data_IF_285353236603
#
_entry.id   IF_285353236603
#
_cell.length_a   1.000
_cell.length_b   1.000
_cell.length_c   1.000
_cell.angle_alpha   90.00
_cell.angle_beta   90.00
_cell.angle_gamma   90.00
#
_symmetry.space_group_name_H-M   'P 1'
#
loop_
_entity.id
_entity.type
_entity.pdbx_description
1 polymer ?
#
# COMPACT_ATOMS: atom_id res chain seq x y z
N UNK A 1 6.03 8.25 4.47
CA UNK A 1 6.23 8.44 3.06
C UNK A 1 5.15 7.66 2.20
N UNK A 2 5.14 6.27 2.80
CA UNK A 2 4.35 4.87 1.96
C UNK A 2 2.88 5.15 2.18
N UNK A 3 2.47 5.70 3.64
CA UNK A 3 0.69 6.94 3.93
C UNK A 3 0.44 7.80 2.56
N UNK A 4 1.47 8.97 2.62
CA UNK A 4 1.53 9.66 1.67
C UNK A 4 1.24 9.12 0.17
N UNK A 5 1.85 8.48 -0.12
CA UNK A 5 2.21 7.69 -1.80
C UNK A 5 0.69 6.99 -2.27
N UNK A 6 -0.07 6.16 -1.04
CA UNK A 6 -1.13 5.91 -0.99
C UNK A 6 -2.35 6.56 -1.30
N UNK A 7 -2.14 7.93 -0.22
CA UNK A 7 -3.32 9.15 -0.65
C UNK A 7 -3.48 9.36 -1.52
N UNK A 8 -1.88 9.69 -2.03
CA UNK A 8 -1.85 10.43 -3.64
C UNK A 8 -2.26 9.72 -4.75
N UNK A 9 -2.34 8.40 -4.51
CA UNK A 9 -2.45 7.02 -5.60
C UNK A 9 -3.56 7.21 -5.71
N UNK A 10 -4.72 8.31 -5.12
CA UNK A 10 -5.92 7.94 -5.94
C UNK A 10 -6.17 8.27 -6.97
N UNK A 11 -7.59 8.12 -7.38
CA UNK A 11 -7.82 9.02 -9.26
C UNK A 11 -6.92 8.25 -10.44
N UNK A 12 -6.06 7.63 -10.15
CA UNK A 12 -5.39 6.53 -11.11
C UNK A 12 -6.23 5.65 -12.19
N UNK A 13 -6.04 5.43 -13.34
CA UNK A 13 -6.61 4.83 -13.80
C UNK A 13 -6.63 3.03 -13.54
N UNK A 14 -5.16 3.06 -12.92
CA UNK A 14 -4.97 1.63 -12.03
C UNK A 14 -5.40 1.44 -10.67
N UNK A 15 -5.76 0.48 -10.10
CA UNK A 15 -6.00 0.26 -8.88
C UNK A 15 -5.14 1.11 -7.73
N UNK A 16 -5.35 2.02 -6.71
CA UNK A 16 -4.44 2.99 -5.76
C UNK A 16 -3.88 1.45 -5.16
N UNK A 17 -2.41 2.39 -4.64
CA UNK A 17 -1.46 1.92 -3.98
C UNK A 17 -2.05 1.15 -2.61
N UNK A 18 -2.30 -0.41 -2.40
CA UNK A 18 -2.47 -0.74 -1.11
C UNK A 18 -1.36 -0.97 -0.41
N UNK A 19 -1.67 -0.54 1.10
CA UNK A 19 -0.53 -0.68 2.15
C UNK A 19 -1.06 -1.78 3.36
N UNK A 20 0.12 -2.76 3.84
CA UNK A 20 -0.01 -3.27 4.71
C UNK A 20 1.01 -2.77 5.98
N UNK A 21 1.06 -2.81 6.86
CA UNK A 21 1.77 -2.03 7.81
C UNK A 21 2.26 -3.32 8.36
N UNK A 22 3.03 -4.10 8.92
CA UNK A 22 3.79 -5.21 9.56
C UNK A 22 4.31 -4.46 10.78
N UNK A 23 4.36 -5.18 12.18
CA UNK A 23 5.19 -4.57 12.96
C UNK A 23 4.16 -5.48 14.11
N UNK A 24 4.96 -5.39 15.46
CA UNK A 24 4.56 -5.85 16.96
C UNK A 24 3.78 -5.03 17.72
N UNK A 25 4.08 -3.67 17.55
CA UNK A 25 3.53 -2.50 18.30
C UNK A 25 2.18 -1.70 17.60
N UNK A 26 0.96 -1.00 18.33
CA UNK A 26 0.25 -0.58 17.80
C UNK A 26 0.51 0.79 17.00
N UNK A 27 1.70 1.14 16.60
CA UNK A 27 2.56 2.21 15.97
C UNK A 27 2.08 2.14 15.15
N UNK A 28 1.71 0.65 13.83
CA UNK A 28 1.19 0.32 12.60
C UNK A 28 -0.33 0.96 12.55
N UNK A 29 -1.37 0.43 13.74
CA UNK A 29 -2.76 1.15 13.78
C UNK A 29 -2.94 2.80 14.19
N UNK A 30 -2.02 2.86 15.07
CA UNK A 30 -1.98 3.88 15.01
C UNK A 30 -1.72 5.32 14.13
N UNK A 31 -0.51 4.77 12.84
CA UNK A 31 -0.05 5.57 11.97
C UNK A 31 -0.99 5.40 10.56
N UNK A 32 -1.69 4.27 10.82
CA UNK A 32 -2.91 4.40 9.75
C UNK A 32 -4.06 5.14 10.05
N UNK A 33 -4.78 4.60 11.40
CA UNK A 33 -5.70 5.25 11.76
C UNK A 33 -5.58 7.26 11.56
N UNK A 34 -4.51 7.31 11.65
CA UNK A 34 -3.95 8.81 11.75
C UNK A 34 -4.00 9.47 9.92
N UNK A 35 -3.54 8.11 9.12
CA UNK A 35 -2.87 8.77 7.93
C UNK A 35 -4.84 8.27 7.11
N UNK A 36 -5.56 7.77 7.71
CA UNK A 36 -6.64 7.56 7.21
C UNK A 36 -7.60 8.76 7.03
N UNK A 37 -7.59 9.49 8.03
CA UNK A 37 -7.95 10.89 8.54
C UNK A 37 -7.77 11.81 7.74
N UNK A 38 -6.84 11.86 6.88
CA UNK A 38 -6.62 12.42 5.95
C UNK A 38 -6.89 12.61 4.50
N UNK A 39 -7.52 11.18 4.52
CA UNK A 39 -8.58 10.82 3.11
C UNK A 39 -9.81 11.64 3.51
N UNK A 40 -10.48 11.70 2.09
CA UNK A 40 -12.02 12.70 2.01
C UNK A 40 -12.39 11.84 2.79
N UNK A 41 -12.58 9.89 2.47
CA UNK A 41 -13.52 9.41 1.92
C UNK A 41 -12.84 8.15 2.65
N UNK A 42 -12.63 8.22 4.35
CA UNK A 42 -11.86 6.93 5.00
C UNK A 42 -12.95 6.26 5.57
N UNK A 43 -13.07 4.92 5.17
CA UNK A 43 -13.93 4.03 6.31
C UNK A 43 -13.05 3.06 6.95
N UNK A 44 -13.14 3.15 8.18
CA UNK A 44 -12.84 1.86 8.89
C UNK A 44 -13.53 0.98 8.99
N UNK A 45 -13.35 -0.55 8.95
CA UNK A 45 -14.15 -2.09 9.58
C UNK A 45 -13.22 -2.96 10.27
N UNK A 46 -13.17 -3.15 11.36
CA UNK A 46 -12.16 -3.16 12.44
C UNK A 46 -12.60 -4.62 12.51
N UNK A 47 -14.01 -4.88 12.95
CA UNK A 47 -14.51 -5.57 12.82
C UNK A 47 -15.81 -6.76 12.27
N UNK A 48 -15.61 -8.10 12.60
CA UNK A 48 -17.08 -9.02 10.97
C UNK A 48 -18.95 -8.24 11.24
N UNK A 49 -18.48 -7.64 12.66
CA UNK A 49 -19.59 -7.08 13.27
C UNK A 49 -20.13 -5.59 12.27
N UNK A 50 -18.90 -4.71 12.10
CA UNK A 50 -18.86 -3.58 10.96
C UNK A 50 -19.51 -4.01 10.07
N UNK A 51 -18.81 -4.97 9.54
CA UNK A 51 -19.00 -5.53 8.12
C UNK A 51 -20.64 -5.99 8.15
N UNK A 52 -21.26 -6.52 8.93
CA UNK A 52 -22.29 -6.72 9.27
C UNK A 52 -23.30 -6.09 9.04
N UNK A 53 -22.95 -4.90 9.72
CA UNK A 53 -23.86 -3.29 9.95
C UNK A 53 -23.91 -3.01 8.42
N UNK A 54 -22.85 -3.09 7.78
CA UNK A 54 -22.34 -2.36 6.41
C UNK A 54 -23.29 -2.92 5.33
N UNK A 55 -23.35 -4.55 5.61
CA UNK A 55 -23.99 -5.26 5.04
C UNK A 55 -25.68 -5.66 5.25
N UNK A 56 -26.24 -5.02 6.31
CA UNK A 56 -27.44 -4.96 6.87
C UNK A 56 -28.79 -4.67 5.52
N UNK A 57 -29.83 -4.97 5.34
CA UNK A 57 -30.86 -4.72 4.65
C UNK A 57 -31.54 -3.71 4.72
N UNK A 58 -31.54 -2.51 3.66
CA UNK A 58 -32.63 -1.28 4.44
C UNK A 58 -33.96 -2.11 4.76
N UNK A 59 -33.72 -0.87 5.43
CA UNK A 59 -35.44 -1.39 6.19
C UNK A 59 -36.53 -0.54 5.36
N UNK A 60 -36.71 -1.41 4.16
CA UNK A 60 -37.49 -1.04 3.28
C UNK A 60 -38.82 -0.63 4.05
N UNK A 61 -39.54 -0.04 3.96
CA UNK A 61 -40.99 -0.32 4.09
C UNK A 61 -41.67 -0.78 2.90
N UNK A 62 -42.40 -2.24 3.74
CA UNK A 62 -43.23 -2.65 2.55
C UNK A 62 -43.73 -2.54 1.63
N UNK A 63 -43.22 -1.93 0.56
CA UNK A 63 -44.73 -1.23 -0.12
C UNK A 63 -45.15 -2.21 -0.56
N UNK A 64 -46.69 -2.06 -0.49
CA UNK A 64 -48.24 -2.38 -0.97
C UNK A 64 -47.88 -3.97 -1.63
N UNK A 65 -48.38 -5.02 -0.50
CA UNK A 65 -48.99 -6.57 -0.97
C UNK A 65 -49.25 -6.58 -2.43
N UNK A 66 -48.43 -6.68 -3.70
CA UNK A 66 -49.15 -7.00 -4.72
C UNK A 66 -48.08 -6.80 -5.79
N UNK A 67 -46.56 -6.72 -5.64
CA UNK A 67 -45.37 -7.06 -6.65
C UNK A 67 -44.57 -8.44 -6.30
N UNK A 68 -44.60 -9.10 -7.63
CA UNK A 68 -43.83 -10.20 -7.46
C UNK A 68 -42.71 -10.53 -7.02
N UNK A 69 -42.70 -11.53 -6.01
CA UNK A 69 -41.67 -11.83 -4.86
C UNK A 69 -40.16 -12.11 -5.64
N UNK A 70 -40.37 -12.59 -7.47
CA UNK A 70 -38.90 -12.03 -7.89
C UNK A 70 -38.36 -10.80 -8.45
N UNK A 71 -38.82 -9.82 -7.83
CA UNK A 71 -38.30 -8.56 -8.19
C UNK A 71 -37.77 -7.51 -7.04
N UNK A 72 -37.21 -7.95 -5.71
CA UNK A 72 -36.48 -7.43 -5.01
C UNK A 72 -35.14 -8.11 -4.61
N UNK A 73 -34.48 -8.04 -5.56
CA UNK A 73 -33.02 -7.87 -5.53
C UNK A 73 -32.47 -6.83 -4.77
N UNK A 74 -31.70 -6.51 -4.38
CA UNK A 74 -30.84 -5.16 -3.54
C UNK A 74 -29.25 -5.56 -3.55
N UNK A 75 -28.63 -4.34 -4.56
CA UNK A 75 -27.20 -4.66 -4.58
C UNK A 75 -26.17 -4.16 -3.31
N UNK A 76 -25.94 -4.89 -2.80
CA UNK A 76 -24.81 -4.31 -1.75
C UNK A 76 -23.75 -3.57 -2.11
N UNK A 77 -23.24 -2.67 -2.01
CA UNK A 77 -22.23 -1.68 -2.41
C UNK A 77 -20.73 -2.26 -2.01
N UNK A 78 -21.05 -2.77 -0.24
CA UNK A 78 -19.81 -2.76 0.19
C UNK A 78 -19.23 -1.86 0.51
N UNK A 79 -18.01 -1.87 2.06
CA UNK A 79 -17.09 -1.36 1.89
C UNK A 79 -16.01 -0.68 1.17
N UNK A 80 -15.95 -1.50 0.30
CA UNK A 80 -14.64 -0.97 -0.58
C UNK A 80 -15.54 0.14 -1.78
N UNK A 81 -16.45 -0.01 -2.35
CA UNK A 81 -17.14 0.92 -3.45
C UNK A 81 -17.58 2.02 -2.32
N UNK A 82 -18.17 2.02 -1.13
CA UNK A 82 -18.47 2.85 -0.11
C UNK A 82 -17.55 4.11 -0.36
N UNK A 83 -15.84 3.43 0.21
CA UNK A 83 -14.62 4.21 -0.06
C UNK A 83 -14.03 4.95 -1.17
N UNK A 84 -14.81 4.88 -2.32
CA UNK A 84 -14.33 4.95 -3.50
C UNK A 84 -14.05 6.80 -3.48
N UNK A 85 -12.54 6.75 -3.89
CA UNK A 85 -11.64 8.07 -3.82
C UNK A 85 -10.87 7.85 -2.90
N UNK A 86 -11.31 7.38 -1.84
CA UNK A 86 -10.39 7.46 -0.47
C UNK A 86 -9.70 6.14 0.08
N UNK A 87 -9.92 5.85 1.15
CA UNK A 87 -9.25 4.38 2.41
C UNK A 87 -10.18 4.07 2.58
N UNK A 88 -10.02 2.19 2.75
CA UNK A 88 -10.69 1.46 3.24
C UNK A 88 -9.68 0.59 4.55
N UNK A 89 -9.48 1.34 5.80
CA UNK A 89 -8.83 0.66 6.44
C UNK A 89 -9.65 -1.07 7.40
N UNK A 90 -9.39 -2.58 7.32
CA UNK A 90 -9.60 -2.98 7.43
C UNK A 90 -9.00 -3.80 9.10
N UNK A 91 -8.29 -2.95 10.04
CA UNK A 91 -7.34 -3.17 11.26
C UNK A 91 -6.68 -4.34 10.77
N UNK A 92 -6.92 -5.11 11.84
CA UNK A 92 -5.63 -6.42 12.12
C UNK A 92 -6.19 -7.51 10.69
N UNK A 93 -5.16 -7.90 9.88
CA UNK A 93 -5.73 -9.04 8.76
C UNK A 93 -5.58 -10.15 9.75
N UNK A 94 -4.94 -9.89 10.57
CA UNK A 94 -5.30 -11.69 11.02
C UNK A 94 -6.67 -12.51 11.97
N UNK A 95 -7.13 -11.28 12.69
CA UNK A 95 -8.05 -11.47 13.11
C UNK A 95 -9.23 -11.38 12.50
N UNK A 96 -9.41 -10.70 11.36
CA UNK A 96 -10.67 -9.86 10.55
C UNK A 96 -10.17 -11.85 9.27
N UNK A 97 -9.08 -11.94 8.92
CA UNK A 97 -9.30 -12.81 8.00
C UNK A 97 -9.94 -14.51 8.78
N UNK A 98 -9.93 -14.60 9.98
CA UNK A 98 -9.83 -15.77 11.03
C UNK A 98 -12.02 -15.59 11.30
N UNK A 99 -12.41 -14.44 11.58
CA UNK A 99 -13.47 -14.00 11.76
C UNK A 99 -14.26 -14.01 10.83
N UNK A 100 -13.99 -13.25 9.53
CA UNK A 100 -14.68 -13.15 8.29
C UNK A 100 -13.91 -13.57 7.08
N UNK A 101 -14.03 -15.21 7.08
CA UNK A 101 -13.05 -15.85 5.54
C UNK A 101 -13.41 -15.37 4.24
N UNK A 102 -14.62 -15.33 4.19
CA UNK A 102 -14.67 -15.20 2.85
C UNK A 102 -15.55 -13.87 2.89
N UNK A 103 -15.27 -12.76 3.14
CA UNK A 103 -15.21 -11.22 3.23
C UNK A 103 -13.31 -11.18 3.24
N UNK A 104 -12.85 -11.68 3.59
CA UNK A 104 -10.84 -11.74 3.67
C UNK A 104 -10.89 -12.30 2.02
N UNK A 105 -11.65 -13.08 1.66
CA UNK A 105 -11.43 -14.02 -0.02
C UNK A 105 -11.76 -13.08 -0.63
N UNK A 106 -12.65 -12.42 -0.68
CA UNK A 106 -13.48 -11.11 -1.71
C UNK A 106 -12.62 -10.16 -1.53
N UNK A 107 -11.72 -9.80 -0.46
CA UNK A 107 -11.46 -8.14 -0.92
C UNK A 107 -9.55 -8.76 -1.56
N UNK A 108 -8.91 -9.91 -1.10
CA UNK A 108 -8.03 -10.43 -2.00
C UNK A 108 -8.36 -10.82 -3.35
N UNK A 109 -9.68 -11.18 -3.36
CA UNK A 109 -9.58 -11.33 -5.05
C UNK A 109 -9.56 -9.77 -5.85
N UNK A 110 -10.49 -8.81 -4.77
CA UNK A 110 -10.26 -7.36 -5.49
C UNK A 110 -9.38 -6.82 -5.66
N UNK A 111 -8.22 -6.54 -4.68
CA UNK A 111 -6.86 -6.69 -5.25
C UNK A 111 -6.57 -6.90 -6.17
N UNK A 112 -6.39 -8.22 -6.36
CA UNK A 112 -5.38 -9.14 -7.09
C UNK A 112 -6.04 -8.87 -8.85
N UNK A 113 -7.13 -8.41 -8.72
CA UNK A 113 -8.69 -8.26 -9.86
C UNK A 113 -8.10 -6.85 -10.49
N UNK A 114 -7.74 -5.73 -9.40
CA UNK A 114 -8.39 -4.56 -9.49
C UNK A 114 -9.91 -4.00 -9.59
N UNK A 115 -10.74 -5.05 -9.22
CA UNK A 115 -12.16 -4.83 -9.78
C UNK A 115 -13.24 -5.44 -8.38
N UNK A 116 -13.69 -5.08 -8.19
CA UNK A 116 -14.85 -5.11 -6.58
C UNK A 116 -16.15 -5.87 -7.69
N UNK A 117 -16.44 -7.22 -7.37
CA UNK A 117 -17.46 -7.81 -7.16
C UNK A 117 -18.62 -7.65 -5.97
N UNK A 118 -20.12 -6.78 -6.93
CA UNK A 118 -20.80 -6.33 -5.93
C UNK A 118 -21.92 -7.33 -5.25
N UNK A 119 -22.57 -7.42 -3.89
CA UNK A 119 -23.11 -8.76 -3.90
C UNK A 119 -24.66 -8.49 -3.96
N UNK A 120 -25.22 -9.05 -4.71
CA UNK A 120 -26.84 -9.11 -5.01
C UNK A 120 -27.42 -10.15 -3.76
N UNK A 121 -28.21 -9.50 -2.97
CA UNK A 121 -28.82 -9.94 -2.24
C UNK A 121 -30.34 -9.93 -2.40
N UNK A 122 -31.42 -11.23 -1.91
CA UNK A 122 -32.64 -10.78 -1.70
C UNK A 122 -33.43 -9.91 -0.37
N UNK A 123 -34.82 -9.53 -0.43
CA UNK A 123 -35.30 -8.99 0.84
C UNK A 123 -35.09 -9.65 2.06
N UNK A 124 -35.11 -11.44 2.68
CA UNK A 124 -34.72 -11.61 3.65
C UNK A 124 -33.11 -11.88 3.92
N UNK A 125 -32.22 -10.98 3.06
CA UNK A 125 -30.56 -10.83 3.33
C UNK A 125 -29.90 -11.94 2.54
N UNK A 126 -30.40 -13.29 1.87
CA UNK A 126 -29.84 -14.17 1.71
C UNK A 126 -28.95 -13.79 0.02
N UNK A 127 -27.76 -14.48 0.24
CA UNK A 127 -26.61 -13.80 -0.91
C UNK A 127 -27.29 -15.00 -2.09
N UNK A 128 -27.65 -14.12 -3.57
CA UNK A 128 -28.44 -14.71 -4.99
C UNK A 128 -26.80 -15.39 -5.09
N UNK A 129 -27.29 -16.18 -5.73
CA UNK A 129 -25.99 -17.39 -6.76
C UNK A 129 -25.65 -16.63 -8.13
N UNK A 130 -26.12 -15.44 -8.51
CA UNK A 130 -25.90 -15.07 -9.35
C UNK A 130 -24.78 -14.14 -8.84
N UNK A 131 -23.37 -13.85 -9.73
CA UNK A 131 -22.30 -12.67 -9.59
C UNK A 131 -22.84 -11.85 -10.10
N UNK A 132 -22.79 -11.17 -9.06
CA UNK A 132 -23.50 -9.49 -9.32
C UNK A 132 -22.36 -8.64 -10.16
N UNK A 133 -22.78 -7.45 -10.50
CA UNK A 133 -21.73 -6.42 -11.38
C UNK A 133 -20.52 -6.25 -10.83
N UNK A 134 -19.67 -6.31 -11.71
CA UNK A 134 -18.38 -5.93 -11.32
C UNK A 134 -17.92 -4.79 -11.87
N UNK A 135 -17.12 -3.76 -9.97
CA UNK A 135 -16.93 -2.37 -10.62
C UNK A 135 -15.25 -2.20 -10.23
N UNK A 136 -14.81 -1.47 -11.20
CA UNK A 136 -13.18 -0.71 -10.68
C UNK A 136 -13.05 -0.98 -9.14
N UNK A 137 -11.64 -1.08 -8.96
CA UNK A 137 -10.99 -1.10 -7.67
C UNK A 137 -11.15 0.66 -7.31
N UNK A 138 -11.55 1.52 -6.89
CA UNK A 138 -10.95 3.18 -6.77
C UNK A 138 -10.64 3.08 -5.29
N UNK A 139 -10.28 2.79 -4.50
CA UNK A 139 -10.42 3.09 -3.06
C UNK A 139 -9.33 2.06 -2.59
N UNK A 140 -8.22 2.91 -1.91
CA UNK A 140 -6.57 1.77 -0.91
C UNK A 140 -7.13 1.07 0.05
N UNK A 141 -6.97 0.26 -0.21
CA UNK A 141 -7.22 -0.88 0.91
C UNK A 141 -5.75 -1.11 1.57
N UNK A 142 -6.12 -0.34 3.51
CA UNK A 142 -5.10 -0.24 4.56
C UNK A 142 -5.50 -1.84 4.77
N UNK A 143 -4.32 -2.19 5.60
CA UNK A 143 -4.84 -3.26 6.59
C UNK A 143 -3.12 -3.21 7.63
N UNK A 144 -3.20 -3.80 8.78
CA UNK A 144 -2.04 -4.40 9.25
C UNK A 144 -1.70 -5.10 9.93
N UNK A 145 -1.07 -6.05 9.79
CA UNK A 145 -0.29 -7.45 10.34
C UNK A 145 0.83 -7.75 11.52
N UNK A 146 0.62 -8.33 12.63
CA UNK A 146 0.97 -8.24 13.86
C UNK A 146 1.54 -9.82 13.47
N UNK A 147 3.15 -10.00 13.75
CA UNK A 147 3.49 -11.77 13.24
C UNK A 147 2.71 -11.88 15.14
N UNK A 148 2.89 -13.55 15.53
CA UNK A 148 2.64 -14.05 17.06
C UNK A 148 3.93 -14.29 17.44
N UNK A 149 3.84 -14.20 18.72
CA UNK A 149 5.72 -14.31 19.53
C UNK A 149 6.14 -15.36 19.04
N UNK A 150 5.87 -16.65 18.48
CA UNK A 150 6.41 -17.97 18.72
C UNK A 150 6.20 -18.34 17.19
N UNK A 151 6.14 -18.02 15.71
CA UNK A 151 7.11 -19.17 15.22
C UNK A 151 7.24 -18.45 13.84
N UNK A 152 8.75 -18.82 13.49
CA UNK A 152 8.97 -17.86 12.44
C UNK A 152 8.41 -18.25 11.10
N UNK A 153 8.39 -19.74 10.53
CA UNK A 153 8.46 -20.48 9.45
C UNK A 153 6.84 -20.05 8.85
N UNK A 154 5.74 -20.15 9.90
CA UNK A 154 4.45 -19.97 9.48
C UNK A 154 3.70 -18.97 9.16
N UNK A 155 4.33 -17.56 9.54
CA UNK A 155 4.52 -16.17 9.95
C UNK A 155 5.02 -15.69 8.58
N UNK A 156 6.60 -15.98 7.73
CA UNK A 156 7.07 -16.13 6.51
C UNK A 156 6.37 -16.26 5.91
N UNK A 157 5.62 -17.43 5.77
CA UNK A 157 4.48 -18.23 4.80
C UNK A 157 2.79 -16.73 4.62
N UNK A 158 2.75 -16.53 5.44
CA UNK A 158 1.33 -15.72 5.51
C UNK A 158 1.98 -14.31 5.16
N UNK A 159 3.31 -13.78 5.68
CA UNK A 159 3.46 -12.66 5.16
C UNK A 159 3.58 -12.61 3.74
N UNK A 160 4.06 -13.69 3.01
CA UNK A 160 4.21 -13.76 1.84
C UNK A 160 3.05 -13.71 1.17
N UNK A 161 2.02 -14.26 1.00
CA UNK A 161 1.13 -14.55 0.62
C UNK A 161 0.21 -13.32 0.51
N UNK A 162 0.40 -12.68 2.10
CA UNK A 162 -0.06 -11.10 2.08
C UNK A 162 0.41 -9.82 1.14
N UNK A 163 2.09 -10.53 0.85
CA UNK A 163 2.77 -9.52 -0.20
C UNK A 163 2.69 -9.28 -1.06
N UNK A 164 1.77 -10.99 -2.00
CA UNK A 164 1.26 -11.14 -2.96
C UNK A 164 -0.10 -10.18 -2.81
N UNK A 165 -0.96 -10.22 -2.07
CA UNK A 165 -2.13 -9.17 -2.30
C UNK A 165 -2.02 -7.54 -2.17
N UNK A 166 -0.96 -7.54 -0.76
CA UNK A 166 -0.61 -6.15 -0.45
C UNK A 166 -0.19 -5.05 -1.47
N UNK A 167 1.27 -5.87 -1.48
CA UNK A 167 2.46 -5.27 -2.26
C UNK A 167 3.30 -4.99 -1.54
N UNK A 168 4.11 -3.52 -1.33
CA UNK A 168 4.92 -3.67 -0.40
C UNK A 168 4.76 -3.30 0.79
N UNK A 169 4.87 -3.81 2.01
CA UNK A 169 4.37 -3.62 3.42
C UNK A 169 5.30 -2.71 3.46
N UNK A 170 4.85 -1.76 4.28
CA UNK A 170 5.43 -0.64 5.41
C UNK A 170 5.76 -1.58 7.20
N UNK A 171 7.20 -1.40 6.99
CA UNK A 171 7.51 -1.71 8.34
C UNK A 171 7.33 -1.02 9.37
N UNK A 172 7.01 -1.52 10.48
CA UNK A 172 6.75 -0.60 12.12
C UNK A 172 7.41 -1.12 12.54
N UNK A 173 8.56 -0.92 12.56
CA UNK A 173 9.45 -1.44 13.62
C UNK A 173 10.05 -0.29 14.87
N UNK A 174 9.84 -0.53 15.75
CA UNK A 174 10.92 0.36 16.58
C UNK A 174 11.84 0.34 16.91
N UNK A 175 12.68 0.51 16.07
CA UNK A 175 14.26 0.79 16.21
C UNK A 175 15.05 0.61 17.06
N UNK A 176 16.40 1.38 16.82
CA UNK A 176 17.28 1.00 18.28
C UNK A 176 16.98 1.55 19.44
N UNK A 177 17.93 0.99 20.52
CA UNK A 177 17.79 1.74 22.15
C UNK A 177 17.72 3.42 21.85
N UNK A 178 18.43 4.15 21.70
CA UNK A 178 18.10 5.20 21.06
C UNK A 178 17.21 5.99 20.52
N UNK A 179 16.47 5.06 19.39
CA UNK A 179 14.84 5.89 18.81
C UNK A 179 14.36 5.57 19.86
N UNK A 180 14.00 4.63 21.11
CA UNK A 180 13.36 4.40 21.94
C UNK A 180 13.10 5.39 22.74
N UNK A 181 14.47 5.95 23.14
CA UNK A 181 15.01 6.89 24.33
C UNK A 181 14.45 8.59 23.51
N UNK A 182 14.50 8.65 22.39
CA UNK A 182 13.69 10.19 21.49
C UNK A 182 12.16 9.98 21.56
N UNK A 183 11.90 8.37 21.93
CA UNK A 183 10.31 8.50 21.41
C UNK A 183 10.08 8.47 23.01
N UNK A 184 10.67 8.48 23.95
CA UNK A 184 10.16 8.33 25.26
C UNK A 184 10.01 9.95 25.54
N UNK A 185 11.37 10.64 24.97
CA UNK A 185 11.47 12.07 25.50
C UNK A 185 10.28 13.05 24.09
N UNK A 186 9.82 12.52 23.50
CA UNK A 186 8.82 13.11 22.47
C UNK A 186 7.59 12.72 23.56
N UNK A 187 7.15 11.66 24.01
CA UNK A 187 6.28 11.41 24.68
C UNK A 187 5.90 12.36 26.03
N UNK A 188 7.15 12.62 26.63
CA UNK A 188 7.62 13.51 27.87
C UNK A 188 7.02 14.39 27.60
N UNK A 189 7.50 15.17 26.77
CA UNK A 189 7.26 16.59 25.94
C UNK A 189 5.73 17.07 25.65
N UNK A 190 5.42 15.83 24.84
CA UNK A 190 3.95 16.15 24.49
C UNK A 190 2.85 16.21 26.29
N UNK A 191 3.44 14.87 27.00
CA UNK A 191 2.63 15.10 28.17
C UNK A 191 2.91 16.30 28.92
N UNK A 192 3.77 17.23 29.04
CA UNK A 192 4.28 18.69 30.03
C UNK A 192 3.81 18.98 29.48
N UNK A 193 3.50 19.55 28.07
CA UNK A 193 2.64 20.38 27.22
C UNK A 193 3.29 21.33 26.75
N UNK A 194 5.09 20.86 26.60
CA UNK A 194 6.08 21.98 25.94
C UNK A 194 5.97 21.30 24.11
N UNK A 195 5.22 22.16 23.70
CA UNK A 195 5.31 21.73 22.10
C UNK A 195 6.15 23.07 21.20
N UNK A 196 7.01 22.51 21.03
CA UNK A 196 8.07 22.97 19.99
C UNK A 196 7.51 22.71 18.69
N UNK A 197 7.09 23.10 18.05
CA UNK A 197 6.70 22.90 16.98
C UNK A 197 6.80 24.13 15.67
N UNK A 198 7.99 23.87 14.79
CA UNK A 198 8.26 25.09 14.57
C UNK A 198 7.86 25.11 13.22
N UNK A 199 6.89 24.09 12.40
CA UNK A 199 6.48 24.23 11.11
C UNK A 199 5.34 22.92 11.06
N UNK A 200 4.29 22.93 11.38
CA UNK A 200 3.14 22.12 11.17
C UNK A 200 2.33 22.81 10.40
N UNK A 201 2.47 21.73 9.05
CA UNK A 201 1.28 21.71 8.20
C UNK A 201 0.01 21.40 8.63
N UNK A 202 -1.47 22.08 8.64
CA UNK A 202 -2.58 21.99 9.11
C UNK A 202 -3.50 20.71 8.46
N UNK A 203 -3.73 19.93 9.21
CA UNK A 203 -4.93 18.57 8.37
C UNK A 203 -5.48 19.33 7.28
N UNK A 204 -6.19 20.62 7.23
CA UNK A 204 -7.30 21.02 6.29
C UNK A 204 -5.78 21.19 5.35
N UNK A 205 -5.17 22.02 5.04
CA UNK A 205 -4.34 22.24 4.23
C UNK A 205 -3.84 21.04 3.44
N UNK A 206 -3.59 19.93 4.36
CA UNK A 206 -2.49 18.72 3.66
C UNK A 206 -4.11 18.12 3.23
N UNK A 207 -5.49 17.93 3.60
CA UNK A 207 -6.28 17.39 2.98
C UNK A 207 -6.68 18.02 1.24
N UNK A 208 -6.73 19.81 1.39
CA UNK A 208 -6.57 20.39 -0.14
C UNK A 208 -6.23 19.96 -0.90
N UNK A 209 -4.73 19.86 -0.56
CA UNK A 209 -2.92 19.47 -1.33
C UNK A 209 -3.41 17.94 -2.16
N UNK A 210 -3.95 16.93 -1.08
CA UNK A 210 -4.36 16.12 -1.75
C UNK A 210 -5.60 16.13 -2.29
N UNK A 211 -6.48 16.89 -2.32
CA UNK A 211 -7.67 16.73 -3.15
C UNK A 211 -6.95 17.52 -4.44
N UNK A 212 -6.27 18.60 -4.21
CA UNK A 212 -5.55 18.82 -5.55
C UNK A 212 -4.44 17.33 -6.83
N UNK A 213 -3.78 17.03 -5.48
CA UNK A 213 -3.16 16.25 -6.42
C UNK A 213 -3.82 14.79 -6.80
N UNK A 214 -4.62 14.62 -6.43
CA UNK A 214 -5.70 13.47 -7.10
C UNK A 214 -6.09 13.83 -8.03
N UNK A 215 -6.42 14.82 -8.28
CA UNK A 215 -7.05 15.51 -9.53
C UNK A 215 -6.23 15.92 -10.80
N UNK A 216 -5.04 15.45 -10.20
CA UNK A 216 -3.94 15.41 -11.56
C UNK A 216 -3.30 13.85 -12.27
N UNK A 217 -3.75 14.20 -13.76
CA UNK A 217 -3.61 13.15 -14.75
C UNK A 217 -2.20 13.17 -14.76
N UNK A 218 -1.48 12.03 -13.84
CA UNK A 218 0.08 11.47 -14.35
C UNK A 218 0.13 10.51 -15.02
N UNK A 219 1.59 10.93 -15.99
CA UNK A 219 1.89 9.29 -16.75
C UNK A 219 3.07 9.07 -16.86
N UNK A 220 3.42 7.85 -17.13
CA UNK A 220 4.67 7.53 -16.78
C UNK A 220 5.87 7.33 -18.00
N UNK A 221 6.77 7.63 -18.11
CA UNK A 221 7.46 8.18 -19.14
C UNK A 221 8.21 6.65 -19.77
N UNK A 222 8.38 6.72 -20.87
CA UNK A 222 9.20 5.65 -21.44
C UNK A 222 10.13 4.49 -20.61
N UNK A 223 11.14 5.68 -20.29
CA UNK A 223 12.22 5.16 -19.73
C UNK A 223 12.31 4.69 -18.29
N UNK A 224 11.15 5.72 -17.30
CA UNK A 224 10.55 5.04 -16.34
C UNK A 224 9.76 3.80 -16.15
N UNK A 225 9.09 3.26 -17.55
CA UNK A 225 8.64 2.21 -17.31
C UNK A 225 9.81 0.58 -18.07
N UNK A 226 10.63 1.14 -18.65
CA UNK A 226 11.89 0.17 -18.77
C UNK A 226 12.12 0.33 -17.57
N UNK A 227 12.63 0.89 -16.74
CA UNK A 227 13.54 0.49 -15.76
C UNK A 227 12.71 -0.15 -14.43
N UNK A 228 10.98 -0.31 -14.35
CA UNK A 228 10.21 -0.94 -13.36
C UNK A 228 10.84 -2.30 -14.12
N UNK A 229 10.54 -2.72 -15.72
CA UNK A 229 10.22 -3.85 -16.28
C UNK A 229 11.65 -4.25 -15.80
N UNK A 230 12.86 -4.20 -16.01
CA UNK A 230 14.32 -4.59 -15.85
C UNK A 230 14.75 -4.77 -14.25
N UNK A 231 13.99 -4.14 -13.92
CA UNK A 231 14.40 -4.02 -12.10
C UNK A 231 13.26 -5.34 -11.68
N UNK A 232 12.31 -5.32 -12.36
CA UNK A 232 11.36 -6.81 -11.72
C UNK A 232 12.08 -7.94 -12.23
N UNK A 233 12.50 -8.07 -13.41
CA UNK A 233 12.82 -9.42 -13.69
C UNK A 233 14.54 -9.28 -13.31
N UNK A 234 15.07 -8.52 -12.85
CA UNK A 234 16.62 -8.87 -11.87
C UNK A 234 16.13 -9.16 -10.76
N UNK A 235 15.20 -8.43 -10.06
CA UNK A 235 15.19 -9.09 -8.74
C UNK A 235 14.36 -10.61 -8.55
N UNK A 236 13.35 -10.79 -9.52
CA UNK A 236 12.88 -12.04 -9.59
C UNK A 236 14.05 -13.17 -9.95
N UNK A 237 14.84 -13.19 -10.63
CA UNK A 237 16.08 -13.88 -10.56
C UNK A 237 16.81 -14.48 -9.68
N UNK A 238 17.24 -12.89 -8.84
CA UNK A 238 18.06 -13.53 -7.40
C UNK A 238 17.18 -14.00 -6.63
N UNK A 239 15.76 -13.28 -6.49
CA UNK A 239 15.05 -13.99 -5.44
C UNK A 239 13.59 -14.34 -5.91
N UNK A 240 13.69 -15.32 -6.43
CA UNK A 240 12.40 -15.75 -7.36
C UNK A 240 11.04 -15.54 -6.52
N UNK A 241 10.71 -15.61 -5.20
CA UNK A 241 9.64 -15.67 -4.41
C UNK A 241 9.65 -13.80 -3.35
N UNK A 242 10.16 -13.00 -4.04
CA UNK A 242 10.29 -11.61 -3.50
C UNK A 242 9.23 -10.90 -4.03
N UNK A 243 8.96 -10.72 -5.27
CA UNK A 243 8.06 -9.71 -5.86
C UNK A 243 6.43 -10.30 -6.35
N UNK A 244 5.55 -10.03 -6.81
CA UNK A 244 4.34 -10.36 -6.50
C UNK A 244 4.37 -9.65 -8.24
N UNK A 245 3.52 -9.99 -9.37
CA UNK A 245 3.07 -9.79 -10.18
C UNK A 245 3.00 -8.12 -10.63
N UNK A 246 1.83 -8.35 -9.24
CA UNK A 246 1.04 -6.91 -9.11
C UNK A 246 1.97 -5.86 -8.69
N UNK A 247 3.50 -6.13 -8.39
CA UNK A 247 4.27 -5.26 -7.86
C UNK A 247 4.48 -4.40 -9.06
N UNK A 248 4.95 -4.41 -10.30
CA UNK A 248 4.97 -3.72 -11.56
C UNK A 248 3.82 -2.76 -11.57
N UNK A 249 2.46 -2.91 -10.97
CA UNK A 249 1.49 -1.82 -10.86
C UNK A 249 1.32 -0.99 -9.92
N UNK A 250 1.82 -1.63 -8.31
CA UNK A 250 2.19 -0.96 -7.03
C UNK A 250 3.91 -0.09 -6.90
N UNK A 251 4.61 -0.41 -7.96
CA UNK A 251 5.75 0.61 -8.41
C UNK A 251 5.17 1.75 -8.96
N UNK A 252 4.59 1.28 -10.23
CA UNK A 252 3.77 2.29 -11.54
C UNK A 252 3.12 3.50 -10.53
N UNK A 253 2.54 3.03 -9.32
CA UNK A 253 0.94 3.88 -9.11
C UNK A 253 2.04 5.03 -7.90
N UNK A 254 2.75 4.01 -7.14
CA UNK A 254 3.33 5.08 -6.81
C UNK A 254 4.53 6.02 -7.33
N UNK A 255 4.95 5.67 -8.11
CA UNK A 255 5.83 6.38 -9.02
C UNK A 255 5.36 7.63 -9.92
N UNK A 256 3.92 7.19 -9.97
CA UNK A 256 3.11 8.29 -10.23
C UNK A 256 2.35 8.86 -9.15
N UNK A 257 2.12 8.33 -8.01
CA UNK A 257 2.20 9.50 -6.90
C UNK A 257 2.78 10.16 -6.43
N UNK A 258 4.42 9.86 -6.34
CA UNK A 258 5.54 10.66 -6.13
C UNK A 258 5.62 11.80 -7.04
N UNK A 259 5.44 11.87 -7.95
CA UNK A 259 4.95 12.56 -9.20
C UNK A 259 3.93 13.77 -9.15
N UNK A 260 2.86 13.23 -8.45
CA UNK A 260 1.70 13.95 -8.34
C UNK A 260 2.10 14.89 -7.29
N UNK A 261 2.48 14.05 -6.18
CA UNK A 261 3.01 15.38 -4.77
C UNK A 261 4.17 16.18 -5.05
N UNK A 262 4.92 16.04 -5.98
CA UNK A 262 5.38 17.18 -6.59
C UNK A 262 5.00 17.96 -7.67
N UNK A 263 3.61 17.75 -7.71
CA UNK A 263 2.97 18.28 -8.72
C UNK A 263 3.24 18.56 -10.11
N UNK A 264 4.74 17.29 -11.14
CA UNK A 264 4.64 17.09 -11.79
C UNK A 264 3.61 16.32 -12.47
N UNK A 265 3.60 16.62 -14.04
CA UNK A 265 2.34 15.54 -15.01
C UNK A 265 3.21 14.41 -15.22
N UNK A 266 4.29 13.92 -15.22
CA UNK A 266 5.47 13.13 -15.85
C UNK A 266 6.00 12.32 -14.52
N UNK A 267 6.37 11.35 -14.78
CA UNK A 267 6.95 10.08 -13.59
C UNK A 267 8.00 10.00 -14.60
N UNK A 268 9.48 10.07 -13.97
CA UNK A 268 10.28 10.17 -14.14
C UNK A 268 11.00 9.28 -13.71
N UNK A 269 12.44 8.97 -14.04
CA UNK A 269 13.71 7.58 -13.61
C UNK A 269 13.62 7.91 -12.33
N UNK A 270 14.13 9.11 -11.74
CA UNK A 270 14.12 9.45 -10.37
C UNK A 270 12.88 9.32 -9.48
N UNK A 271 12.07 8.95 -9.68
CA UNK A 271 10.76 8.70 -8.84
C UNK A 271 10.19 7.22 -8.74
N UNK A 272 10.69 6.48 -9.83
CA UNK A 272 11.07 4.64 -10.19
C UNK A 272 12.22 3.97 -9.01
N UNK A 273 13.27 4.92 -9.29
CA UNK A 273 14.74 4.83 -8.34
C UNK A 273 14.36 4.97 -6.82
N UNK A 274 13.26 5.94 -6.43
CA UNK A 274 13.14 6.10 -4.99
C UNK A 274 12.15 4.83 -4.66
N UNK A 275 11.14 4.50 -5.10
CA UNK A 275 10.03 3.63 -5.03
C UNK A 275 11.20 2.15 -5.00
N UNK A 276 11.87 2.18 -6.15
CA UNK A 276 12.60 0.87 -5.74
C UNK A 276 13.41 0.67 -4.80
N UNK A 277 13.89 1.68 -4.15
CA UNK A 277 14.82 1.69 -2.84
C UNK A 277 14.01 1.26 -1.95
N UNK A 278 12.65 2.22 -1.69
CA UNK A 278 11.53 1.96 -0.61
C UNK A 278 11.32 0.15 -1.04
N UNK A 279 11.49 -0.78 -1.97
CA UNK A 279 10.58 -1.59 -2.25
C UNK A 279 12.40 -2.59 -1.66
N UNK A 280 13.52 -2.37 -2.05
CA UNK A 280 14.70 -3.09 -1.39
C UNK A 280 14.86 -3.37 0.14
N UNK A 281 14.51 -1.71 0.75
CA UNK A 281 14.97 -1.60 2.28
C UNK A 281 13.74 -2.82 2.76
N UNK A 282 11.98 -2.83 2.34
CA UNK A 282 11.39 -3.52 3.12
C UNK A 282 11.96 -4.95 2.66
N UNK A 283 12.27 -5.46 1.20
CA UNK A 283 12.43 -6.90 1.01
C UNK A 283 13.67 -7.05 2.21
N UNK A 284 14.88 -6.04 2.06
CA UNK A 284 16.06 -6.49 2.92
C UNK A 284 15.56 -6.56 4.44
N UNK A 285 14.93 -6.29 4.60
CA UNK A 285 14.16 -6.24 6.32
C UNK A 285 13.41 -7.61 6.22
N UNK A 286 13.02 -8.21 5.20
CA UNK A 286 11.98 -9.11 5.11
C UNK A 286 12.91 -10.37 5.08
N UNK A 287 13.66 -10.54 4.00
CA UNK A 287 14.43 -11.78 3.77
C UNK A 287 15.88 -11.62 3.89
N UNK A 288 16.36 -10.60 4.48
CA UNK A 288 17.76 -10.30 4.78
C UNK A 288 18.60 -9.59 3.53
N UNK A 289 19.94 -9.23 3.47
CA UNK A 289 20.44 -8.65 2.49
C UNK A 289 20.46 -9.17 1.21
N UNK A 290 20.73 -8.69 0.03
CA UNK A 290 21.13 -9.19 -1.55
C UNK A 290 22.46 -8.89 -1.45
N UNK A 291 23.08 -10.54 -1.49
CA UNK A 291 24.87 -10.77 -1.95
C UNK A 291 25.31 -10.12 -3.02
N UNK A 292 23.92 -10.29 -3.64
CA UNK A 292 24.84 -9.48 -4.98
C UNK A 292 25.04 -8.20 -5.42
N UNK A 293 24.44 -7.11 -4.30
CA UNK A 293 24.55 -5.68 -4.11
C UNK A 293 24.03 -5.48 -3.16
N UNK A 294 24.87 -5.21 -2.25
CA UNK A 294 24.05 -4.29 -0.77
C UNK A 294 23.71 -3.05 -1.17
N UNK A 295 22.44 -3.18 -0.85
CA UNK A 295 21.81 -1.64 -0.66
C UNK A 295 22.84 -0.38 -0.34
N UNK A 296 22.63 0.79 -0.90
CA UNK A 296 23.64 2.18 -0.49
C UNK A 296 23.18 2.58 0.66
N UNK A 297 23.79 2.77 1.62
CA UNK A 297 23.40 3.57 3.05
C UNK A 297 22.84 4.66 2.55
N UNK A 298 21.78 5.35 2.54
CA UNK A 298 21.39 6.37 2.69
C UNK A 298 20.85 7.26 3.84
N UNK A 299 20.62 6.37 4.76
CA UNK A 299 20.55 6.90 5.78
C UNK A 299 21.30 7.33 6.56
N UNK A 300 22.55 7.18 6.85
CA UNK A 300 23.20 7.55 7.71
C UNK A 300 23.82 9.35 7.89
N UNK A 301 23.08 9.65 6.96
CA UNK A 301 24.20 11.30 6.61
C UNK A 301 22.60 12.34 7.41
N UNK A 302 22.73 13.44 8.42
CA UNK A 302 21.63 13.41 8.57
C UNK A 302 21.61 15.04 7.38
N UNK A 303 20.27 15.35 6.99
CA UNK A 303 19.88 16.08 6.07
C UNK A 303 20.14 18.12 6.81
N UNK A 304 21.43 18.23 5.74
CA UNK A 304 21.30 20.04 6.51
C UNK A 304 20.07 20.61 5.16
N UNK A 305 19.64 21.46 6.48
CA UNK A 305 18.54 22.02 5.73
C UNK A 305 18.86 23.18 4.57
N UNK A 306 20.13 23.62 4.70
CA UNK A 306 20.86 24.71 3.38
C UNK A 306 20.81 24.30 2.05
N UNK A 307 21.48 22.58 2.24
CA UNK A 307 21.73 21.79 1.18
C UNK A 307 20.84 20.23 0.65
N UNK A 308 19.80 20.72 1.25
CA UNK A 308 18.61 19.63 1.13
C UNK A 308 18.83 18.93 -0.21
N UNK A 309 18.79 20.22 -0.99
CA UNK A 309 18.25 19.58 -2.84
C UNK A 309 19.59 18.70 -3.38
N UNK A 310 20.72 19.64 -2.73
CA UNK A 310 22.07 18.99 -3.30
C UNK A 310 22.17 16.98 -2.92
N UNK A 311 21.78 17.47 -1.55
CA UNK A 311 22.14 15.94 -0.84
C UNK A 311 20.90 14.75 -1.33
N UNK A 312 20.22 15.14 -1.32
CA UNK A 312 18.67 14.23 -2.30
C UNK A 312 19.17 13.91 -3.74
N UNK A 313 19.70 15.13 -4.66
CA UNK A 313 20.44 14.73 -5.76
C UNK A 313 21.51 13.69 -5.70
N UNK A 314 22.54 14.12 -5.17
CA UNK A 314 23.54 13.14 -5.07
C UNK A 314 23.20 11.51 -4.51
N UNK A 315 21.74 11.55 -3.27
CA UNK A 315 21.16 10.36 -2.83
C UNK A 315 20.62 9.64 -4.04
N UNK A 316 19.83 10.49 -4.95
CA UNK A 316 18.97 9.39 -5.79
C UNK A 316 20.45 9.28 -7.10
N UNK A 317 21.28 9.89 -7.67
CA UNK A 317 22.26 9.78 -8.22
C UNK A 317 22.50 8.17 -8.10
N UNK A 318 23.15 8.41 -6.49
CA UNK A 318 24.05 6.91 -6.05
C UNK A 318 22.85 5.88 -5.94
N UNK A 319 21.77 5.67 -5.64
CA UNK A 319 20.60 4.75 -6.07
C UNK A 319 20.52 4.62 -7.49
N UNK A 320 20.70 5.39 -8.55
CA UNK A 320 20.63 5.31 -10.09
C UNK A 320 21.78 4.14 -10.34
N UNK A 321 23.01 4.79 -10.17
CA UNK A 321 24.10 4.24 -9.78
C UNK A 321 23.92 2.52 -9.58
N UNK A 322 23.62 2.32 -8.41
CA UNK A 322 23.85 0.99 -7.48
C UNK A 322 22.65 0.48 -8.69
N UNK A 323 21.26 1.00 -9.33
CA UNK A 323 20.13 -0.03 -9.47
C UNK A 323 21.05 -0.72 -10.88
N UNK A 324 21.63 0.09 -12.00
CA UNK A 324 21.90 0.16 -13.35
C UNK A 324 22.74 -1.24 -12.80
N UNK A 325 23.76 -0.95 -12.15
CA UNK A 325 24.85 -1.61 -11.92
C UNK A 325 24.04 -3.39 -11.48
N UNK A 326 23.67 -3.33 -10.69
CA UNK A 326 22.10 -4.12 -10.44
C UNK A 326 21.72 -5.28 -11.03
N UNK A 327 20.81 -4.27 -12.08
CA UNK A 327 20.52 -4.96 -13.48
C UNK A 327 21.26 -5.29 -14.45
N UNK A 328 22.28 -4.81 -14.61
CA UNK A 328 23.74 -5.08 -15.96
C UNK A 328 24.10 -6.39 -15.09
N UNK A 329 24.89 -5.91 -14.04
CA UNK A 329 25.16 -7.91 -13.28
C UNK A 329 24.75 -8.83 -13.16
N UNK A 330 22.75 -8.95 -13.18
CA UNK A 330 22.21 -10.17 -13.26
C UNK A 330 21.41 -10.23 -15.25
N UNK A 331 21.54 -9.07 -15.18
CA UNK A 331 21.31 -9.32 -16.82
C UNK A 331 22.55 -9.98 -17.75
N UNK A 332 24.06 -9.20 -17.55
CA UNK A 332 25.03 -10.11 -18.40
C UNK A 332 25.08 -11.18 -18.04
N UNK A 333 24.91 -11.48 -16.38
CA UNK A 333 25.75 -13.16 -15.96
C UNK A 333 24.55 -14.01 -16.80
N UNK A 334 23.11 -13.33 -17.49
CA UNK A 334 21.92 -14.59 -17.92
C UNK A 334 23.10 -15.09 -19.60
N UNK A 335 23.75 -14.13 -20.13
CA UNK A 335 24.04 -14.31 -21.47
C UNK A 335 25.48 -15.01 -21.17
N UNK A 336 25.90 -14.95 -20.38
CA UNK A 336 27.35 -15.70 -20.41
C UNK A 336 26.56 -17.19 -19.73
N UNK A 337 25.74 -17.85 -19.07
CA UNK A 337 25.31 -19.28 -19.08
C UNK A 337 24.68 -19.58 -20.22
N UNK A 338 24.08 -18.67 -20.90
CA UNK A 338 23.05 -19.44 -22.14
C UNK A 338 24.76 -19.79 -23.25
N UNK A 339 25.93 -19.12 -23.00
CA UNK A 339 27.11 -19.67 -24.06
C UNK A 339 27.92 -20.84 -23.74
N UNK A 340 27.53 -21.32 -22.38
CA UNK A 340 28.40 -22.44 -21.84
C UNK A 340 27.78 -23.44 -22.20
N UNK A 341 26.20 -23.37 -22.09
CA UNK A 341 25.56 -24.71 -22.39
C UNK A 341 25.13 -24.99 -23.88
N UNK A 342 26.40 -24.43 -24.75
CA UNK A 342 25.96 -24.83 -26.37
C UNK A 342 27.10 -25.11 -27.19
#
# INVERSE_FOLDING_TARGET
MGILLSLASQGLEHPPAALLAVGRDPAGQVLLGRGARLADRGLCVSSAADLARLQAAPALPRHSAGAPAAASAWLNAGPLVMARGGVCLIGCWDKWSRSAAASAAGITAALESGKVVLECRDLLGTQLPSAGPSVPLQCAVWAYWSPASSARASDLRTLRTLLNTFGVPVLADVGSDEEVEDICDHLLSKATGEQILPNVVLDKDMKEFLTLVNAQPVTLTDEASRLIQDYFVASRRVRPNCLPVTAISTIAAMAEALARISLRVEATWADVVLVVWMYEVALTNLFGSCLVSPLPDICGVPFEAEYLSYQMDCRLNSIKVWLENFVKSILLSSLLVDIEDN
#
